data_IF_259089115332
#
_entry.id   IF_259089115332
#
_cell.length_a   1.000
_cell.length_b   1.000
_cell.length_c   1.000
_cell.angle_alpha   90.00
_cell.angle_beta   90.00
_cell.angle_gamma   90.00
#
_symmetry.space_group_name_H-M   'P 1'
#
loop_
_entity.id
_entity.type
_entity.pdbx_description
1 polymer ?
#
# COMPACT_ATOMS: atom_id res chain seq x y z
N UNK A 1 6.37 -10.34 23.20
CA UNK A 1 7.49 -10.98 23.43
C UNK A 1 7.98 -11.57 22.46
N UNK A 2 7.77 -12.55 22.43
CA UNK A 2 8.08 -13.72 21.45
C UNK A 2 8.58 -13.14 19.87
N UNK A 3 7.57 -12.39 19.36
CA UNK A 3 7.89 -11.96 17.97
C UNK A 3 8.84 -11.12 17.61
N UNK A 4 9.47 -10.23 18.91
CA UNK A 4 10.44 -9.12 18.83
C UNK A 4 11.55 -9.92 19.18
N UNK A 5 11.85 -10.70 19.58
CA UNK A 5 13.00 -11.10 19.86
C UNK A 5 13.35 -11.55 18.60
N UNK A 6 12.77 -12.35 17.76
CA UNK A 6 12.66 -13.50 16.09
C UNK A 6 13.05 -12.19 15.44
N UNK A 7 12.64 -10.72 15.44
CA UNK A 7 13.13 -9.63 14.54
C UNK A 7 14.34 -9.21 15.44
N UNK A 8 14.87 -9.13 16.22
CA UNK A 8 15.74 -8.56 16.86
C UNK A 8 17.20 -9.69 16.15
N UNK A 9 16.83 -10.73 16.26
CA UNK A 9 17.57 -12.32 15.67
C UNK A 9 17.80 -12.12 14.78
N UNK A 10 16.99 -11.94 13.93
CA UNK A 10 16.86 -11.71 12.79
C UNK A 10 17.39 -10.58 12.16
N UNK A 11 17.76 -9.50 12.51
CA UNK A 11 18.12 -7.70 12.24
C UNK A 11 19.82 -8.44 12.50
N UNK A 12 20.08 -8.85 13.55
CA UNK A 12 21.73 -8.70 13.50
C UNK A 12 22.62 -10.11 13.08
N UNK A 13 21.54 -10.69 12.32
CA UNK A 13 21.85 -11.19 11.71
C UNK A 13 21.89 -11.35 10.16
N UNK A 14 21.85 -10.02 9.57
CA UNK A 14 21.40 -9.55 8.84
C UNK A 14 20.55 -10.47 7.72
N UNK A 15 19.52 -11.41 7.93
CA UNK A 15 18.91 -11.79 7.43
C UNK A 15 18.17 -11.44 5.99
N UNK A 16 17.92 -11.67 4.51
CA UNK A 16 16.78 -11.77 3.96
C UNK A 16 15.62 -11.96 4.96
N UNK A 17 14.45 -11.13 4.42
CA UNK A 17 12.96 -10.41 4.97
C UNK A 17 12.07 -9.66 4.11
N UNK A 18 10.76 -10.69 3.64
CA UNK A 18 10.26 -10.12 2.55
C UNK A 18 8.76 -9.57 3.76
N UNK A 19 8.47 -8.46 3.34
CA UNK A 19 6.85 -8.12 3.80
C UNK A 19 5.56 -8.99 2.72
N UNK A 20 4.78 -9.94 3.43
CA UNK A 20 3.80 -10.56 2.79
C UNK A 20 2.49 -9.81 3.62
N UNK A 21 1.49 -9.68 3.51
CA UNK A 21 0.15 -8.74 3.60
C UNK A 21 -0.08 -8.92 5.07
N UNK A 22 0.12 -9.98 6.29
CA UNK A 22 0.23 -10.26 7.23
C UNK A 22 1.25 -10.65 7.91
N UNK A 23 2.00 -11.19 7.24
CA UNK A 23 3.60 -11.99 7.75
C UNK A 23 4.71 -10.89 7.84
N UNK A 24 5.65 -10.85 8.01
CA UNK A 24 7.25 -10.96 7.66
C UNK A 24 7.59 -11.98 7.68
N UNK A 25 8.20 -12.79 6.35
CA UNK A 25 9.21 -14.16 5.99
C UNK A 25 10.43 -13.29 6.36
N UNK A 26 10.92 -13.97 7.23
CA UNK A 26 12.27 -13.93 7.15
C UNK A 26 13.13 -15.53 7.07
N UNK A 27 13.65 -15.84 6.08
CA UNK A 27 14.48 -16.77 5.42
C UNK A 27 13.97 -18.00 6.20
N UNK A 28 12.70 -18.30 5.60
CA UNK A 28 11.90 -19.36 5.86
C UNK A 28 11.28 -19.58 7.18
N UNK A 29 11.38 -18.59 7.60
CA UNK A 29 10.61 -18.26 9.12
C UNK A 29 9.29 -17.18 9.23
N UNK A 30 8.03 -18.03 9.46
CA UNK A 30 6.70 -16.74 9.62
C UNK A 30 6.36 -16.05 10.59
N UNK A 31 6.90 -15.05 10.73
CA UNK A 31 6.54 -14.13 11.76
C UNK A 31 5.21 -13.18 11.57
N UNK A 32 4.55 -14.27 12.92
CA UNK A 32 3.19 -13.97 12.75
C UNK A 32 3.24 -12.31 13.10
N UNK A 33 2.00 -11.41 12.73
CA UNK A 33 2.05 -10.23 13.63
C UNK A 33 1.16 -10.67 14.15
N UNK A 34 1.34 -9.20 15.19
CA UNK A 34 -0.72 -8.89 16.19
C UNK A 34 -1.60 -8.96 15.27
N UNK A 35 -2.40 -9.42 15.49
CA UNK A 35 -3.61 -9.28 14.51
C UNK A 35 -4.43 -8.17 15.19
N UNK A 36 -3.98 -7.08 15.49
CA UNK A 36 -4.83 -5.99 15.60
C UNK A 36 -4.28 -4.95 14.85
N UNK A 37 -5.31 -4.00 14.47
CA UNK A 37 -5.31 -2.87 13.72
C UNK A 37 -5.10 -1.54 14.55
N UNK A 38 -3.61 -1.57 14.92
CA UNK A 38 -2.92 -0.83 15.02
C UNK A 38 -3.36 0.99 14.75
N UNK A 39 -3.69 1.50 16.14
CA UNK A 39 -3.82 2.84 15.49
C UNK A 39 -3.24 3.66 13.91
N UNK A 40 -3.71 4.60 13.13
CA UNK A 40 -3.09 5.44 12.08
C UNK A 40 -1.96 5.80 12.47
N UNK A 41 -0.50 5.71 12.18
CA UNK A 41 0.44 5.74 12.61
C UNK A 41 0.64 7.70 11.54
N UNK A 42 1.17 8.25 12.38
CA UNK A 42 2.05 9.64 11.47
C UNK A 42 3.37 9.85 12.18
N UNK A 43 4.30 9.33 10.37
CA UNK A 43 5.84 9.38 10.17
C UNK A 43 5.99 10.46 9.56
N UNK A 44 7.58 10.60 9.77
CA UNK A 44 8.25 11.85 8.93
C UNK A 44 10.08 10.97 8.89
N UNK A 45 10.39 11.83 7.47
CA UNK A 45 11.99 11.65 7.37
C UNK A 45 12.30 12.45 7.16
N UNK A 46 13.43 12.84 7.85
CA UNK A 46 13.80 14.21 8.21
C UNK A 46 14.90 13.49 7.24
N UNK A 47 15.77 12.67 6.90
CA UNK A 47 16.45 12.33 6.51
C UNK A 47 16.04 10.66 6.14
N UNK A 48 16.70 9.88 4.91
CA UNK A 48 16.48 8.99 4.10
C UNK A 48 17.97 9.13 2.73
N UNK A 49 18.69 8.34 3.40
CA UNK A 49 20.41 8.24 2.49
C UNK A 49 21.00 7.29 2.26
N UNK A 50 21.50 6.91 1.18
CA UNK A 50 22.92 5.72 1.41
C UNK A 50 23.93 6.44 1.03
N UNK A 51 25.08 6.64 2.11
CA UNK A 51 26.05 7.30 1.89
C UNK A 51 27.45 6.32 2.14
N UNK A 52 28.02 5.93 1.46
CA UNK A 52 29.56 5.10 1.84
C UNK A 52 29.06 3.81 2.51
N UNK A 53 28.38 3.16 1.41
CA UNK A 53 28.00 1.96 1.88
C UNK A 53 26.91 1.37 3.46
N UNK A 54 26.46 3.02 3.87
CA UNK A 54 25.77 2.96 5.21
C UNK A 54 24.47 3.69 4.72
N UNK A 55 23.62 2.96 5.01
CA UNK A 55 22.34 3.73 5.04
C UNK A 55 21.95 4.31 6.35
N UNK A 56 21.15 5.82 5.79
CA UNK A 56 20.98 6.79 6.92
C UNK A 56 19.33 6.99 7.09
N UNK A 57 18.85 6.68 8.18
CA UNK A 57 17.45 7.08 7.85
C UNK A 57 17.34 8.21 9.17
N UNK A 58 17.42 9.18 9.49
CA UNK A 58 16.38 10.53 10.70
C UNK A 58 15.05 10.09 10.62
N UNK A 59 14.21 10.29 11.34
CA UNK A 59 12.62 10.69 11.72
C UNK A 59 12.37 10.91 12.86
N UNK A 60 10.98 11.00 12.57
CA UNK A 60 9.83 10.76 13.92
C UNK A 60 8.85 10.01 13.59
N UNK A 61 8.12 9.52 14.25
CA UNK A 61 6.73 8.94 14.37
C UNK A 61 6.21 8.14 15.71
N UNK A 62 4.61 8.56 15.51
CA UNK A 62 4.16 8.91 16.51
C UNK A 62 2.32 7.90 16.34
N UNK A 63 1.78 7.22 17.33
CA UNK A 63 0.26 7.01 17.71
C UNK A 63 -0.64 8.27 17.71
N UNK A 64 -1.59 8.66 16.95
CA UNK A 64 -2.06 9.87 17.04
C UNK A 64 -3.12 9.94 18.12
N UNK A 65 -3.51 8.36 18.76
CA UNK A 65 -4.32 7.98 19.20
C UNK A 65 -3.71 7.69 20.63
N UNK A 66 -2.79 7.05 20.82
CA UNK A 66 -2.63 5.88 21.89
C UNK A 66 -1.24 6.99 22.93
N UNK A 67 -0.83 8.00 22.40
CA UNK A 67 0.21 9.09 22.46
C UNK A 67 1.85 8.24 23.28
N UNK A 68 1.09 7.23 22.39
CA UNK A 68 2.34 5.64 22.92
C UNK A 68 3.60 6.08 21.93
N UNK A 69 4.77 6.49 22.50
CA UNK A 69 5.92 6.04 21.58
C UNK A 69 6.23 4.70 21.07
N UNK A 70 6.60 5.17 19.65
CA UNK A 70 6.98 3.44 18.97
C UNK A 70 7.97 3.06 19.52
N UNK A 71 8.28 1.93 20.22
CA UNK A 71 8.84 1.22 21.51
C UNK A 71 10.28 0.29 20.66
N UNK A 72 9.92 0.20 18.76
CA UNK A 72 11.11 -0.33 18.33
C UNK A 72 10.70 0.22 16.84
N UNK A 73 11.99 0.21 15.75
CA UNK A 73 11.98 0.44 14.83
C UNK A 73 12.59 -0.01 14.01
N UNK A 74 12.61 -0.85 12.73
CA UNK A 74 13.51 -1.82 11.79
C UNK A 74 13.43 -1.10 10.39
N UNK A 75 14.25 -1.08 9.82
CA UNK A 75 14.40 -0.83 8.48
C UNK A 75 14.82 -2.15 7.52
N UNK A 76 14.05 -1.99 6.30
CA UNK A 76 13.93 -3.03 5.37
C UNK A 76 14.43 -2.07 4.33
N UNK A 77 16.09 -2.63 3.33
CA UNK A 77 16.51 -2.08 2.05
C UNK A 77 16.54 -3.22 1.21
N UNK A 78 16.39 -3.21 0.22
CA UNK A 78 16.54 -4.37 -0.65
C UNK A 78 16.37 -5.54 -0.14
N UNK A 79 14.99 -6.20 0.71
CA UNK A 79 14.67 -6.96 0.93
C UNK A 79 15.52 -7.83 2.53
N UNK A 80 16.62 -6.85 3.07
CA UNK A 80 17.14 -6.88 4.30
C UNK A 80 17.15 -6.37 5.52
N UNK A 81 17.10 -6.62 6.66
CA UNK A 81 15.98 -6.30 7.66
C UNK A 81 17.45 -5.38 8.19
N UNK A 82 17.69 -4.53 8.49
CA UNK A 82 18.70 -3.85 9.37
C UNK A 82 18.43 -3.75 10.76
N UNK A 83 19.77 -3.32 11.88
CA UNK A 83 19.09 -3.00 12.72
C UNK A 83 18.32 -2.37 13.68
N UNK A 84 17.86 -2.53 14.37
CA UNK A 84 16.98 -1.74 15.35
C UNK A 84 17.54 -0.10 15.61
N UNK A 85 16.55 0.91 15.08
CA UNK A 85 16.54 2.52 14.89
C UNK A 85 16.77 2.75 16.53
N UNK A 86 18.18 3.38 16.66
CA UNK A 86 17.72 4.33 18.05
C UNK A 86 16.88 5.46 18.27
N UNK A 87 16.22 5.40 19.63
CA UNK A 87 15.48 6.04 19.85
C UNK A 87 16.15 7.59 19.85
N UNK A 88 15.55 8.53 19.64
CA UNK A 88 15.45 10.12 19.54
C UNK A 88 14.52 10.88 20.22
N UNK A 89 15.10 11.61 21.03
CA UNK A 89 14.47 12.93 21.49
C UNK A 89 14.29 14.08 20.44
N UNK A 90 12.91 14.29 20.41
CA UNK A 90 12.22 15.11 19.56
C UNK A 90 11.73 16.73 20.36
N UNK A 91 11.79 17.22 21.16
CA UNK A 91 10.95 18.08 21.85
C UNK A 91 10.32 18.89 20.91
N UNK A 92 11.27 19.02 19.52
CA UNK A 92 10.35 19.78 18.60
C UNK A 92 9.10 19.33 17.95
N UNK A 93 9.15 18.03 17.83
CA UNK A 93 7.77 16.87 17.23
C UNK A 93 6.36 17.15 18.29
N UNK A 94 7.17 16.96 19.33
CA UNK A 94 6.31 16.90 21.50
C UNK A 94 5.78 18.07 20.80
N UNK A 95 6.19 19.30 21.09
CA UNK A 95 5.70 21.22 21.04
C UNK A 95 4.20 20.65 20.21
N UNK A 96 5.18 20.61 18.90
CA UNK A 96 3.68 20.80 18.13
C UNK A 96 3.03 19.46 17.64
N UNK A 97 3.04 18.67 18.21
CA UNK A 97 2.22 17.30 18.42
C UNK A 97 1.22 17.70 19.31
N UNK A 98 1.63 18.00 20.71
CA UNK A 98 1.04 18.12 22.18
C UNK A 98 1.31 16.81 22.53
N UNK A 99 2.44 16.17 22.29
CA UNK A 99 2.85 14.60 22.77
C UNK A 99 3.36 14.81 24.42
N UNK A 100 2.96 13.84 25.07
CA UNK A 100 3.42 13.38 26.39
C UNK A 100 4.62 12.91 26.81
N UNK A 101 5.12 12.58 25.72
CA UNK A 101 6.72 11.94 25.63
C UNK A 101 7.60 12.76 24.85
N UNK A 102 9.18 12.41 25.17
CA UNK A 102 10.30 12.96 23.97
C UNK A 102 10.42 12.01 23.00
N UNK A 103 10.27 10.88 23.62
CA UNK A 103 11.05 9.49 22.51
C UNK A 103 10.24 9.53 21.05
N UNK A 104 9.68 10.41 20.51
CA UNK A 104 9.15 10.35 19.04
C UNK A 104 9.98 10.18 17.97
N UNK A 105 11.28 10.43 18.30
CA UNK A 105 12.25 10.90 17.07
C UNK A 105 13.01 8.99 16.99
N UNK A 106 13.12 8.54 15.56
CA UNK A 106 14.53 7.62 15.50
C UNK A 106 15.29 7.83 14.56
N UNK A 107 16.88 7.23 15.08
CA UNK A 107 17.84 7.50 14.21
C UNK A 107 18.50 6.04 13.96
N UNK A 108 18.30 5.31 12.39
CA UNK A 108 19.13 4.39 11.93
C UNK A 108 20.32 4.32 11.23
N UNK A 109 21.37 3.43 11.47
CA UNK A 109 22.75 3.80 10.61
C UNK A 109 23.13 2.39 10.65
N UNK A 110 23.05 1.97 8.97
CA UNK A 110 23.15 0.84 9.51
C UNK A 110 24.00 -0.09 7.67
N UNK A 111 25.22 -0.26 7.89
CA UNK A 111 26.67 -0.78 6.59
C UNK A 111 25.75 -1.63 5.97
N UNK A 112 25.80 -1.76 4.31
CA UNK A 112 24.90 -2.49 3.62
C UNK A 112 26.29 -2.75 2.94
N UNK A 113 25.91 -4.24 2.44
CA UNK A 113 26.75 -4.71 1.68
C UNK A 113 26.87 -4.61 0.21
N UNK A 114 25.43 -4.44 -0.21
CA UNK A 114 25.26 -3.87 -1.48
C UNK A 114 25.05 -2.15 -1.93
N UNK A 115 25.51 -1.84 -2.68
CA UNK A 115 24.45 -0.54 -2.94
C UNK A 115 23.19 0.00 -2.81
N UNK A 116 22.70 0.65 -2.75
CA UNK A 116 21.16 1.10 -3.00
C UNK A 116 21.52 2.02 -3.82
N UNK A 117 20.25 2.11 -4.91
CA UNK A 117 20.03 2.87 -6.12
C UNK A 117 18.71 4.09 -5.43
N UNK A 118 18.91 4.83 -6.50
CA UNK A 118 18.02 5.75 -6.39
C UNK A 118 16.54 5.38 -6.48
N UNK A 119 16.31 3.99 -6.80
CA UNK A 119 14.88 3.23 -6.98
C UNK A 119 14.72 2.22 -6.22
N UNK A 120 14.95 2.34 -5.23
CA UNK A 120 15.24 1.29 -3.84
C UNK A 120 13.86 2.18 -2.86
N UNK A 121 13.25 1.27 -2.34
CA UNK A 121 12.26 1.27 -1.55
C UNK A 121 12.97 0.85 -0.12
N UNK A 122 12.93 2.06 0.46
CA UNK A 122 12.62 1.57 2.48
C UNK A 122 11.47 1.22 2.79
N UNK A 123 11.57 0.03 3.96
CA UNK A 123 10.38 -0.28 4.13
C UNK A 123 10.94 -0.08 5.78
N UNK A 124 10.10 0.52 6.28
CA UNK A 124 9.95 0.94 8.02
C UNK A 124 8.74 0.07 8.48
N UNK A 125 9.69 -0.94 9.51
CA UNK A 125 7.98 -1.45 10.61
C UNK A 125 8.42 -1.36 11.96
N UNK A 126 7.53 -0.38 12.41
CA UNK A 126 7.51 0.62 13.83
C UNK A 126 6.92 -0.76 14.06
N UNK A 127 7.22 -1.15 15.65
CA UNK A 127 6.65 -1.89 16.58
C UNK A 127 6.24 -1.32 18.01
N UNK A 128 4.96 -1.23 17.99
CA UNK A 128 3.92 -0.60 19.43
C UNK A 128 3.80 -1.72 20.54
N UNK A 129 2.64 -1.37 21.50
CA UNK A 129 2.14 -1.95 22.55
C UNK A 129 0.92 -2.48 21.77
N UNK A 130 0.85 -2.35 20.57
CA UNK A 130 -0.77 -2.51 20.06
C UNK A 130 -0.92 -3.38 18.94
N UNK A 131 0.59 -3.33 18.08
CA UNK A 131 0.77 -4.00 16.72
C UNK A 131 2.23 -3.58 16.38
N UNK A 132 2.16 -3.60 15.16
CA UNK A 132 2.96 -3.70 13.72
C UNK A 132 2.52 -2.83 12.95
N UNK A 133 3.61 -1.83 12.46
CA UNK A 133 3.15 -0.81 11.37
C UNK A 133 4.15 -0.85 10.62
N UNK A 134 3.78 -0.63 8.86
CA UNK A 134 4.90 -0.41 7.71
C UNK A 134 4.76 0.80 7.24
N UNK A 135 5.26 1.02 7.03
CA UNK A 135 5.88 2.52 5.80
C UNK A 135 6.82 2.36 5.29
N UNK A 136 6.66 3.10 3.86
CA UNK A 136 7.23 3.10 2.88
C UNK A 136 8.25 4.53 2.69
N UNK A 137 9.89 4.30 2.65
CA UNK A 137 10.27 5.73 2.66
C UNK A 137 10.79 5.57 0.90
N UNK A 138 11.32 6.67 0.11
CA UNK A 138 11.81 6.73 -0.95
C UNK A 138 13.68 6.73 -0.65
N UNK A 139 14.59 5.97 -0.98
CA UNK A 139 15.96 5.86 -0.91
C UNK A 139 16.04 7.30 -1.78
N UNK A 140 16.09 8.71 -1.23
CA UNK A 140 16.97 9.32 -2.21
C UNK A 140 18.31 9.54 -2.14
N UNK A 141 19.22 9.32 -2.97
CA UNK A 141 20.55 9.39 -2.75
C UNK A 141 21.38 10.98 -2.67
N UNK A 142 20.63 12.36 -3.02
CA UNK A 142 21.24 13.70 -2.57
C UNK A 142 19.88 14.76 -2.76
N UNK A 143 18.66 14.83 -3.14
CA UNK A 143 17.72 15.21 -2.63
C UNK A 143 16.76 15.38 -1.62
N UNK A 144 16.82 16.66 -0.53
CA UNK A 144 15.67 17.06 0.78
C UNK A 144 14.67 16.85 -0.15
N UNK A 145 13.72 15.88 0.22
CA UNK A 145 12.22 15.61 0.19
C UNK A 145 11.71 16.33 1.18
N UNK A 146 10.56 17.33 1.23
CA UNK A 146 8.82 17.20 1.77
C UNK A 146 8.60 16.05 0.82
N UNK A 147 8.11 14.57 1.31
CA UNK A 147 6.63 14.83 0.71
C UNK A 147 6.81 12.84 0.95
N UNK A 148 5.20 12.49 1.65
CA UNK A 148 4.93 11.23 2.29
C UNK A 148 3.94 10.56 1.27
N UNK A 149 4.48 9.32 1.44
CA UNK A 149 3.38 8.23 1.78
C UNK A 149 2.98 7.24 2.83
N UNK A 150 2.55 7.36 3.89
CA UNK A 150 1.80 7.15 4.56
C UNK A 150 1.10 5.48 4.19
N UNK A 151 1.45 4.38 3.98
CA UNK A 151 0.10 3.48 3.86
C UNK A 151 0.22 3.13 5.50
N UNK A 152 -0.99 2.92 6.21
CA UNK A 152 -1.45 2.45 7.60
C UNK A 152 -2.32 1.11 7.07
N UNK A 153 -1.60 0.14 7.60
CA UNK A 153 -1.49 -1.81 8.08
C UNK A 153 -2.43 -1.72 9.18
N UNK A 154 -4.04 -1.85 8.54
CA UNK A 154 -4.34 -2.42 9.88
C UNK A 154 -5.02 -3.79 9.86
N UNK A 155 -4.47 -4.66 10.81
CA UNK A 155 -4.74 -6.19 10.38
C UNK A 155 -6.15 -6.43 11.60
N UNK A 156 -7.00 -7.11 11.42
CA UNK A 156 -8.13 -7.61 12.38
C UNK A 156 -8.23 -8.79 12.39
N UNK A 157 -8.77 -9.58 13.10
CA UNK A 157 -8.90 -11.10 13.76
C UNK A 157 -9.49 -12.28 12.86
N UNK A 158 -10.47 -11.14 11.75
CA UNK A 158 -10.70 -12.33 10.43
C UNK A 158 -10.53 -11.97 9.09
N UNK A 159 -9.68 -10.62 8.47
CA UNK A 159 -8.66 -10.12 7.97
C UNK A 159 -7.80 -9.01 7.91
N UNK A 160 -6.84 -9.51 7.00
CA UNK A 160 -5.81 -8.72 6.69
C UNK A 160 -5.76 -7.44 6.06
N UNK A 161 -6.32 -5.84 6.00
CA UNK A 161 -6.48 -4.78 5.12
C UNK A 161 -5.34 -4.04 4.32
N UNK A 162 -4.64 -5.28 3.74
CA UNK A 162 -3.96 -4.64 2.50
C UNK A 162 -5.33 -5.12 1.75
N UNK A 163 -6.10 -3.68 0.83
CA UNK A 163 -6.97 -3.94 -0.06
C UNK A 163 -6.58 -4.41 -1.24
N UNK A 164 -5.63 -5.52 -1.75
CA UNK A 164 -5.79 -6.53 -2.22
C UNK A 164 -6.70 -7.18 -2.52
N UNK A 165 -7.11 -7.77 -3.37
CA UNK A 165 -8.34 -8.58 -3.38
C UNK A 165 -8.07 -9.85 -3.81
N UNK A 166 -8.81 -11.10 -2.63
CA UNK A 166 -9.01 -12.26 -2.92
C UNK A 166 -10.35 -12.32 -3.39
N UNK A 167 -10.23 -13.48 -4.23
CA UNK A 167 -11.83 -14.01 -4.57
C UNK A 167 -13.48 -13.64 -4.47
N UNK A 168 -14.10 -12.72 -4.79
CA UNK A 168 -15.80 -12.50 -4.47
C UNK A 168 -15.88 -11.30 -3.33
N UNK A 169 -14.82 -10.81 -2.95
CA UNK A 169 -14.71 -9.71 -1.93
C UNK A 169 -14.53 -8.60 -2.58
N UNK A 170 -15.80 -7.50 -2.05
CA UNK A 170 -15.27 -6.19 -2.61
C UNK A 170 -13.94 -5.32 -2.45
N UNK A 171 -13.02 -5.21 -2.66
CA UNK A 171 -11.58 -4.37 -2.74
C UNK A 171 -11.96 -2.96 -3.33
N UNK A 172 -11.80 -1.80 -2.40
CA UNK A 172 -12.27 -0.16 -2.49
C UNK A 172 -10.37 0.08 -2.11
N UNK A 173 -9.90 0.66 -2.87
CA UNK A 173 -8.58 1.25 -3.14
C UNK A 173 -9.46 2.93 -2.40
N UNK A 174 -8.62 3.20 -1.33
CA UNK A 174 -9.08 4.64 -0.60
C UNK A 174 -7.54 5.40 -1.10
N UNK A 175 -7.63 5.71 -1.71
CA UNK A 175 -6.37 7.23 -2.16
C UNK A 175 -7.46 8.60 -2.53
N UNK A 176 -6.62 9.92 -1.37
CA UNK A 176 -7.59 10.97 -1.77
C UNK A 176 -9.14 11.14 -1.77
N UNK A 177 -9.95 9.49 -1.58
CA UNK A 177 -11.96 9.42 -1.62
C UNK A 177 -11.71 8.95 -2.89
N UNK A 178 -10.65 8.89 -3.35
CA UNK A 178 -11.49 7.58 -4.52
C UNK A 178 -11.44 5.71 -3.96
N UNK A 179 -12.65 5.64 -4.73
CA UNK A 179 -12.95 4.32 -4.21
C UNK A 179 -12.90 3.74 -6.03
N UNK A 180 -12.54 2.55 -5.83
CA UNK A 180 -12.51 2.00 -7.41
C UNK A 180 -12.55 0.20 -7.32
N UNK A 181 -13.34 -0.66 -7.77
CA UNK A 181 -13.36 -2.03 -8.25
C UNK A 181 -13.62 -2.53 -9.86
N UNK A 182 -13.01 -3.50 -9.96
CA UNK A 182 -13.24 -4.77 -10.43
C UNK A 182 -14.37 -5.82 -10.56
N UNK A 183 -15.37 -5.57 -11.56
CA UNK A 183 -16.27 -6.48 -11.38
C UNK A 183 -16.42 -7.80 -12.05
N UNK A 184 -15.42 -7.80 -13.14
CA UNK A 184 -14.78 -8.75 -14.07
C UNK A 184 -13.55 -8.91 -14.97
N UNK A 185 -12.64 -9.27 -15.02
CA UNK A 185 -11.40 -9.45 -16.22
C UNK A 185 -11.40 -10.91 -16.10
N UNK A 186 -11.20 -10.48 -17.78
CA UNK A 186 -10.32 -11.96 -18.82
C UNK A 186 -9.92 -11.28 -19.40
N UNK A 187 -8.29 -12.36 -19.60
CA UNK A 187 -7.43 -11.87 -20.03
C UNK A 187 -7.49 -13.24 -21.39
N UNK A 188 -7.31 -13.01 -22.68
CA UNK A 188 -6.51 -14.47 -23.82
C UNK A 188 -5.81 -13.84 -24.92
N UNK A 189 -4.63 -14.22 -24.38
CA UNK A 189 -3.62 -13.94 -25.41
C UNK A 189 -3.54 -12.59 -24.80
N UNK A 190 -3.16 -11.54 -26.01
CA UNK A 190 -2.72 -10.45 -26.03
C UNK A 190 -4.28 -9.57 -25.70
N UNK A 191 -5.70 -10.11 -25.50
CA UNK A 191 -6.87 -9.65 -25.28
C UNK A 191 -7.13 -9.58 -24.32
N UNK A 192 -7.65 -8.27 -23.56
CA UNK A 192 -8.18 -8.02 -22.29
C UNK A 192 -9.69 -7.44 -21.86
N UNK A 193 -10.17 -8.18 -22.02
CA UNK A 193 -11.83 -7.83 -21.21
C UNK A 193 -12.27 -7.11 -19.83
N UNK A 194 -12.21 -5.98 -19.00
CA UNK A 194 -12.06 -5.54 -17.77
C UNK A 194 -13.30 -4.59 -17.92
N UNK A 195 -14.43 -5.01 -16.61
CA UNK A 195 -15.53 -4.09 -16.23
C UNK A 195 -15.65 -3.75 -14.74
N UNK A 196 -15.73 -2.58 -14.44
CA UNK A 196 -16.08 -1.98 -13.02
C UNK A 196 -16.02 -0.65 -13.16
N UNK A 197 -16.50 -0.38 -11.68
CA UNK A 197 -16.36 1.02 -11.53
C UNK A 197 -15.18 2.07 -10.11
N UNK A 198 -15.61 3.04 -10.59
CA UNK A 198 -14.60 4.37 -10.03
C UNK A 198 -15.84 5.32 -9.28
N UNK A 199 -15.24 6.15 -8.30
CA UNK A 199 -16.03 6.95 -7.48
C UNK A 199 -14.61 7.85 -6.87
N UNK A 200 -15.05 9.01 -6.69
CA UNK A 200 -14.33 10.52 -5.81
C UNK A 200 -15.78 10.31 -4.38
N UNK A 201 -15.88 9.42 -3.58
CA UNK A 201 -16.36 9.85 -2.04
C UNK A 201 -15.98 10.94 -1.69
N UNK A 202 -15.28 11.87 -1.89
CA UNK A 202 -14.99 13.22 -1.36
C UNK A 202 -15.80 14.40 -2.76
N UNK A 203 -15.64 13.60 -3.74
CA UNK A 203 -16.21 14.78 -4.92
C UNK A 203 -16.90 13.67 -6.03
N UNK A 204 -18.06 13.41 -5.78
CA UNK A 204 -18.77 12.61 -6.69
C UNK A 204 -18.87 12.91 -8.11
N UNK A 205 -18.80 14.38 -8.54
CA UNK A 205 -19.38 14.78 -9.69
C UNK A 205 -17.55 14.87 -10.17
N UNK A 206 -16.72 14.79 -9.97
CA UNK A 206 -15.74 14.18 -10.50
C UNK A 206 -15.48 13.49 -11.37
N UNK A 207 -14.82 13.66 -12.70
CA UNK A 207 -14.59 12.77 -13.87
C UNK A 207 -13.57 11.93 -13.41
N UNK A 208 -13.41 10.64 -13.40
CA UNK A 208 -12.74 9.72 -13.47
C UNK A 208 -12.38 9.26 -14.65
N UNK A 209 -11.17 8.79 -15.04
CA UNK A 209 -10.93 7.97 -15.91
C UNK A 209 -9.95 6.29 -15.23
N UNK A 210 -9.74 5.96 -16.11
CA UNK A 210 -8.82 4.16 -15.81
C UNK A 210 -8.03 4.02 -16.73
N UNK A 211 -7.12 3.31 -16.14
CA UNK A 211 -6.27 2.73 -17.32
C UNK A 211 -5.63 1.41 -16.83
N UNK A 212 -5.18 0.34 -17.94
CA UNK A 212 -4.57 -1.01 -16.92
C UNK A 212 -2.81 -0.64 -16.88
N UNK A 213 -2.56 -1.02 -15.96
CA UNK A 213 -0.85 -0.89 -16.15
C UNK A 213 -0.44 -2.75 -15.86
N UNK A 214 0.83 -2.19 -15.70
CA UNK A 214 1.63 -3.46 -15.42
C UNK A 214 3.43 -3.03 -14.31
N UNK A 215 3.15 -3.59 -13.36
CA UNK A 215 4.27 -3.21 -12.94
C UNK A 215 4.62 -2.01 -12.52
N UNK A 216 4.21 -0.67 -12.16
CA UNK A 216 4.30 0.72 -12.86
C UNK A 216 4.39 1.30 -14.20
N UNK A 217 4.09 0.28 -15.41
CA UNK A 217 4.12 0.57 -16.30
C UNK A 217 2.37 0.81 -16.97
N UNK A 218 2.52 2.02 -17.34
CA UNK A 218 0.86 1.68 -18.04
C UNK A 218 0.86 1.42 -19.69
N UNK A 219 -0.35 0.40 -19.38
CA UNK A 219 -0.14 -0.45 -20.54
C UNK A 219 -1.09 0.16 -21.82
N UNK A 220 -2.15 1.22 -21.02
CA UNK A 220 -3.27 1.47 -22.41
C UNK A 220 -3.56 3.19 -21.46
N UNK A 221 -3.98 3.75 -22.86
CA UNK A 221 -4.66 5.25 -23.15
C UNK A 221 -5.93 5.26 -21.50
N UNK A 222 -5.64 6.10 -20.65
CA UNK A 222 -6.69 6.32 -19.80
C UNK A 222 -7.92 6.19 -20.51
N UNK A 223 -9.20 5.32 -19.81
CA UNK A 223 -10.41 5.52 -20.30
C UNK A 223 -11.41 6.16 -19.32
N UNK A 224 -12.62 7.13 -19.92
CA UNK A 224 -13.50 7.66 -19.07
C UNK A 224 -14.45 6.83 -18.24
N UNK A 225 -14.69 7.03 -16.86
CA UNK A 225 -15.76 6.01 -16.75
C UNK A 225 -16.89 6.87 -17.50
N UNK A 226 -18.17 6.00 -17.93
CA UNK A 226 -19.42 6.73 -18.37
C UNK A 226 -20.05 6.16 -18.34
N UNK A 227 -20.35 4.75 -18.22
CA UNK A 227 -21.60 3.89 -17.65
C UNK A 227 -21.67 3.93 -16.39
N UNK A 228 -23.33 4.24 -16.48
CA UNK A 228 -24.19 4.33 -15.59
C UNK A 228 -24.31 3.44 -14.71
N UNK A 229 -23.74 3.52 -13.11
CA UNK A 229 -24.33 2.64 -12.13
C UNK A 229 -25.01 3.17 -10.93
N UNK A 230 -26.17 3.06 -11.12
CA UNK A 230 -27.03 3.61 -10.24
C UNK A 230 -27.08 3.06 -8.99
N UNK A 231 -26.28 1.47 -8.87
CA UNK A 231 -26.14 0.36 -7.68
C UNK A 231 -25.01 1.38 -6.91
N UNK A 232 -24.12 1.78 -7.64
CA UNK A 232 -22.91 2.60 -7.07
C UNK A 232 -23.24 3.97 -6.13
N UNK A 233 -23.96 4.85 -7.35
CA UNK A 233 -24.93 5.75 -6.65
C UNK A 233 -25.23 5.45 -5.20
N UNK A 234 -26.43 4.80 -5.35
CA UNK A 234 -27.59 4.33 -4.01
C UNK A 234 -26.24 3.60 -2.76
N UNK A 235 -25.30 3.08 -2.93
CA UNK A 235 -24.14 2.57 -2.08
C UNK A 235 -23.34 3.84 -1.26
N UNK A 236 -23.17 4.87 -2.28
CA UNK A 236 -22.47 5.85 -1.90
C UNK A 236 -22.99 7.19 -1.29
N UNK A 237 -24.94 7.30 -1.81
CA UNK A 237 -25.44 8.37 -1.13
C UNK A 237 -25.28 9.83 -2.58
N UNK A 238 -25.24 9.52 -3.49
CA UNK A 238 -24.67 10.00 -4.35
C UNK A 238 -25.98 10.28 -6.29
N UNK A 239 -27.16 9.82 -5.75
CA UNK A 239 -28.36 9.91 -6.34
C UNK A 239 -28.43 11.20 -7.24
N UNK A 240 -27.70 12.11 -6.71
CA UNK A 240 -28.29 13.50 -7.39
C UNK A 240 -27.07 13.82 -8.23
N UNK A 241 -25.97 13.37 -8.18
CA UNK A 241 -24.49 13.66 -9.45
C UNK A 241 -24.89 12.75 -10.67
N UNK A 242 -23.97 12.47 -11.48
CA UNK A 242 -23.43 12.02 -12.71
C UNK A 242 -23.48 10.76 -12.06
N UNK A 243 -24.75 9.57 -12.75
CA UNK A 243 -24.30 8.04 -12.29
C UNK A 243 -22.90 7.56 -13.07
N UNK A 244 -22.36 8.20 -13.73
CA UNK A 244 -21.32 7.24 -14.86
C UNK A 244 -19.92 7.39 -14.34
N UNK A 245 -20.20 6.12 -13.44
CA UNK A 245 -18.99 5.68 -12.32
C UNK A 245 -18.35 4.94 -12.93
N UNK A 246 -19.24 3.44 -13.59
CA UNK A 246 -18.62 2.42 -14.85
C UNK A 246 -17.89 2.24 -15.77
N UNK A 247 -17.07 1.55 -16.07
CA UNK A 247 -16.06 1.51 -17.00
C UNK A 247 -16.21 0.31 -17.57
N UNK A 248 -15.96 -0.13 -18.91
CA UNK A 248 -15.65 -1.44 -19.74
C UNK A 248 -14.79 -0.68 -20.80
N UNK A 249 -13.68 -2.01 -20.50
CA UNK A 249 -12.76 -2.16 -21.62
C UNK A 249 -12.51 -3.37 -22.39
N UNK A 250 -12.68 -3.16 -23.25
CA UNK A 250 -12.13 -4.28 -24.04
C UNK A 250 -11.06 -3.92 -25.36
N UNK A 251 -10.29 -4.39 -25.54
CA UNK A 251 -8.67 -4.38 -26.06
C UNK A 251 -7.83 -5.16 -26.35
N UNK A 252 -7.28 -4.79 -27.27
CA UNK A 252 -5.81 -5.53 -27.71
C UNK A 252 -4.69 -4.81 -27.06
N UNK A 253 -4.08 -5.23 -26.33
CA UNK A 253 -2.96 -4.95 -25.32
C UNK A 253 -1.35 -6.09 -26.20
N UNK A 254 -0.96 -5.35 -27.13
CA UNK A 254 -0.18 -5.97 -27.87
C UNK A 254 1.27 -6.50 -26.54
N UNK A 255 1.97 -7.81 -26.58
CA UNK A 255 2.65 -8.42 -25.58
C UNK A 255 2.07 -8.70 -23.91
N UNK A 256 0.53 -7.89 -23.91
CA UNK A 256 0.01 -8.81 -22.89
C UNK A 256 -0.05 -10.51 -22.13
N UNK A 257 0.18 -11.30 -23.74
CA UNK A 257 -0.32 -12.31 -23.18
C UNK A 257 1.41 -13.08 -22.64
N UNK A 258 2.59 -12.36 -23.00
CA UNK A 258 3.32 -12.38 -22.20
C UNK A 258 3.61 -11.98 -20.74
N UNK A 259 3.15 -11.41 -20.74
CA UNK A 259 2.88 -10.61 -19.32
C UNK A 259 2.79 -11.65 -17.77
N UNK A 260 3.36 -11.52 -16.70
CA UNK A 260 2.70 -11.83 -15.42
C UNK A 260 1.23 -11.06 -15.08
N UNK A 261 0.44 -12.34 -14.79
CA UNK A 261 -0.94 -11.29 -13.66
C UNK A 261 -0.21 -10.51 -12.97
N UNK A 262 0.34 -11.46 -12.03
CA UNK A 262 1.16 -10.60 -10.73
C UNK A 262 1.05 -8.73 -10.70
N UNK A 263 1.87 -8.74 -11.95
CA UNK A 263 1.84 -7.35 -11.51
C UNK A 263 1.00 -6.50 -12.39
N UNK A 264 -0.17 -7.14 -12.87
CA UNK A 264 -1.24 -6.30 -13.43
C UNK A 264 -1.87 -5.43 -12.06
N UNK A 265 -2.55 -3.81 -12.79
CA UNK A 265 -2.81 -2.91 -11.72
C UNK A 265 -4.18 -2.35 -12.76
N UNK A 266 -4.96 -1.83 -12.34
CA UNK A 266 -5.67 -0.97 -12.53
C UNK A 266 -5.44 0.43 -12.52
N UNK A 267 -5.15 1.20 -13.08
CA UNK A 267 -4.90 2.73 -12.14
C UNK A 267 -5.58 4.17 -12.37
N UNK A 268 -5.89 4.58 -11.83
CA UNK A 268 -7.14 5.45 -11.72
C UNK A 268 -6.89 6.79 -11.60
N UNK A 269 -7.04 7.81 -12.26
CA UNK A 269 -6.50 9.02 -12.76
C UNK A 269 -7.76 10.07 -12.29
N UNK A 270 -7.94 11.20 -12.04
CA UNK A 270 -8.84 12.59 -12.14
C UNK A 270 -8.43 12.79 -13.58
N UNK A 271 -9.19 13.11 -14.30
CA UNK A 271 -9.45 13.58 -15.48
C UNK A 271 -8.91 14.88 -15.81
N UNK A 272 -8.79 15.58 -14.38
CA UNK A 272 -7.71 16.86 -14.70
C UNK A 272 -6.35 16.87 -14.29
N UNK A 273 -5.94 15.42 -14.54
CA UNK A 273 -4.29 14.96 -14.32
C UNK A 273 -3.70 15.45 -12.86
N UNK A 274 -4.73 15.51 -11.47
CA UNK A 274 -4.05 16.27 -10.73
C UNK A 274 -3.54 15.33 -9.77
N UNK A 275 -4.14 14.25 -9.67
CA UNK A 275 -4.18 13.16 -8.80
C UNK A 275 -3.40 11.36 -9.68
N UNK A 276 -2.92 10.52 -9.86
CA UNK A 276 -2.59 9.02 -10.06
C UNK A 276 -3.34 8.44 -8.96
N UNK A 277 -3.96 7.72 -8.41
CA UNK A 277 -4.82 7.46 -7.74
C UNK A 277 -5.02 5.81 -7.82
N UNK A 278 -3.96 5.24 -6.78
CA UNK A 278 -4.72 3.70 -7.03
C UNK A 278 -4.12 2.60 -8.07
N UNK A 279 -3.35 1.51 -7.32
CA UNK A 279 -3.17 0.40 -8.69
C UNK A 279 -4.36 -0.62 -7.59
N UNK A 280 -5.24 -1.08 -8.59
CA UNK A 280 -5.89 -2.40 -7.83
C UNK A 280 -5.52 -3.41 -8.95
N UNK A 281 -5.09 -4.68 -8.07
CA UNK A 281 -4.72 -5.95 -8.64
C UNK A 281 -6.18 -7.14 -9.18
N UNK A 282 -6.05 -7.34 -10.56
CA UNK A 282 -7.51 -7.64 -11.13
C UNK A 282 -7.29 -9.40 -10.08
N UNK A 283 -8.60 -9.48 -9.79
CA UNK A 283 -8.70 -11.04 -9.51
C UNK A 283 -9.33 -11.62 -10.16
N UNK A 284 -8.84 -12.69 -10.83
CA UNK A 284 -9.71 -13.60 -12.13
C UNK A 284 -10.53 -14.94 -10.92
N UNK A 285 -11.47 -14.94 -11.39
CA UNK A 285 -12.25 -15.96 -10.60
C UNK A 285 -11.51 -17.29 -11.31
N UNK A 286 -11.56 -18.14 -10.43
CA UNK A 286 -11.15 -19.22 -11.20
C UNK A 286 -11.77 -20.34 -11.88
N UNK A 287 -10.93 -20.71 -12.97
CA UNK A 287 -12.12 -21.33 -13.95
C UNK A 287 -12.02 -22.68 -13.09
N UNK A 288 -13.75 -22.85 -13.05
CA UNK A 288 -14.21 -24.07 -12.36
C UNK A 288 -15.58 -23.36 -11.29
N UNK A 289 -15.52 -22.54 -11.02
CA UNK A 289 -17.16 -22.03 -10.15
C UNK A 289 -18.18 -22.15 -11.49
N UNK A 290 -19.20 -23.14 -11.13
CA UNK A 290 -20.19 -23.09 -12.33
C UNK A 290 -20.82 -22.33 -11.43
N UNK A 291 -21.76 -21.20 -12.42
CA UNK A 291 -22.78 -20.44 -12.25
C UNK A 291 -24.00 -21.40 -11.59
N UNK A 292 -24.06 -20.98 -10.06
CA UNK A 292 -25.23 -22.02 -9.66
C UNK A 292 -26.10 -20.64 -10.23
N UNK A 293 -27.10 -20.87 -11.57
CA UNK A 293 -28.36 -20.20 -11.53
C UNK A 293 -29.66 -20.82 -10.50
N UNK A 294 -30.25 -19.91 -9.84
CA UNK A 294 -31.55 -20.22 -8.95
C UNK A 294 -32.18 -21.24 -10.10
N UNK A 295 -32.68 -21.81 -9.91
CA UNK A 295 -34.21 -22.65 -10.71
C UNK A 295 -35.20 -21.32 -9.95
N UNK A 296 -35.79 -20.64 -10.62
CA UNK A 296 -37.24 -20.60 -10.07
C UNK A 296 -37.94 -21.44 -10.55
N UNK A 297 -38.46 -21.60 -9.23
CA UNK A 297 -40.05 -22.67 -8.75
C UNK A 297 -41.02 -21.74 -8.73
#
# INVERSE_FOLDING_TARGET
MRVLRQFEEAAALGMAAEVLADRVVVTGKDIELPRDAGEPLRAHLDTCRYINKTFLADGWIVTPISNEPIKRLFGLVNGRLLPMAKPVERVDVRRKLLLTYDNCGFSLRAPLAQPVFDTDKAVFLGVTSTGVHVFEGDCVSDVKPPFYRTSTYAVTRNAVTVKGPRIGERSFVHAHGIKAFVDEIQIEGDSVALRGWAIASDSPRRKLMVALGHAGTVLMLPIRCTVPRPDIAMEFHTEGASQEFGFQIKRTIPGLGALSQEGLELVVLSEDGGDAIAAIRPVQRPRGLRRIVPKLI
#
